data_IF_228824130699
#
_entry.id   IF_228824130699
#
_cell.length_a   1.000
_cell.length_b   1.000
_cell.length_c   1.000
_cell.angle_alpha   90.00
_cell.angle_beta   90.00
_cell.angle_gamma   90.00
#
_symmetry.space_group_name_H-M   'P 1'
#
loop_
_entity.id
_entity.type
_entity.pdbx_description
1 polymer ?
#
# COMPACT_ATOMS: atom_id res chain seq x y z
N UNK A 1 13.16 2.44 4.13
CA UNK A 1 13.09 2.16 2.87
C UNK A 1 12.90 3.91 2.25
N UNK A 2 14.15 4.66 2.18
CA UNK A 2 13.58 5.81 1.07
C UNK A 2 13.68 5.59 0.24
N UNK A 3 12.46 6.52 -0.73
CA UNK A 3 12.75 6.27 -2.59
C UNK A 3 11.61 7.91 -2.25
N UNK A 4 11.92 7.87 -3.85
CA UNK A 4 10.95 9.11 -4.05
C UNK A 4 9.96 8.60 -5.17
N UNK A 5 8.41 9.57 -4.89
CA UNK A 5 7.23 9.09 -5.82
C UNK A 5 6.96 9.90 -6.96
N UNK A 6 7.25 9.03 -7.48
CA UNK A 6 7.08 9.67 -9.53
C UNK A 6 5.66 10.16 -8.96
N UNK A 7 4.82 8.79 -9.28
CA UNK A 7 3.79 9.47 -9.41
C UNK A 7 2.40 8.86 -8.80
N UNK A 8 1.30 9.16 -8.80
CA UNK A 8 0.15 8.66 -7.94
C UNK A 8 -1.13 8.61 -8.91
N UNK A 9 -1.78 7.05 -8.95
CA UNK A 9 -2.79 7.04 -10.02
C UNK A 9 -4.06 6.44 -9.11
N UNK A 10 -4.60 7.39 -9.13
CA UNK A 10 -5.99 7.50 -8.10
C UNK A 10 -7.37 6.12 -9.24
N UNK A 11 -7.75 5.23 -8.39
CA UNK A 11 -8.92 4.36 -9.59
C UNK A 11 -9.94 4.14 -8.32
N UNK A 12 -11.50 4.61 -8.74
CA UNK A 12 -12.65 4.21 -8.17
C UNK A 12 -12.89 2.37 -8.14
N UNK A 13 -13.45 2.06 -7.10
CA UNK A 13 -13.47 0.85 -6.89
C UNK A 13 -14.95 0.70 -6.51
N UNK A 14 -16.11 -0.11 -7.22
CA UNK A 14 -17.03 0.19 -7.32
C UNK A 14 -17.73 -1.66 -7.28
N UNK A 15 -17.66 -1.86 -6.02
CA UNK A 15 -17.98 -3.71 -5.46
C UNK A 15 -20.03 -3.53 -5.88
N UNK A 16 -20.42 -3.03 -5.68
CA UNK A 16 -22.03 -3.02 -5.86
C UNK A 16 -22.22 -2.45 -4.40
N UNK A 17 -21.77 -2.34 -3.63
CA UNK A 17 -22.44 -2.00 -1.77
C UNK A 17 -21.98 -0.72 -2.08
N UNK A 18 -20.38 0.16 -1.90
CA UNK A 18 -19.96 0.68 -1.92
C UNK A 18 -18.56 1.10 -2.82
N UNK A 19 -18.82 2.60 -2.66
CA UNK A 19 -17.59 2.80 -3.73
C UNK A 19 -16.27 3.54 -2.85
N UNK A 20 -14.93 2.99 -3.41
CA UNK A 20 -13.64 3.51 -2.59
C UNK A 20 -13.23 3.47 -3.83
N UNK A 21 -12.55 4.50 -3.14
CA UNK A 21 -10.76 4.70 -4.20
C UNK A 21 -9.22 3.79 -3.58
N UNK A 22 -8.75 3.56 -4.65
CA UNK A 22 -7.44 2.93 -4.35
C UNK A 22 -6.41 3.50 -5.12
N UNK A 23 -5.11 3.96 -4.47
CA UNK A 23 -4.18 4.73 -4.67
C UNK A 23 -3.02 3.94 -5.24
N UNK A 24 -2.78 3.88 -6.23
CA UNK A 24 -1.07 3.20 -6.70
C UNK A 24 0.18 4.40 -7.07
N UNK A 25 0.86 4.15 -5.89
CA UNK A 25 2.23 4.93 -5.56
C UNK A 25 3.46 4.28 -6.99
N UNK A 26 3.92 5.11 -7.90
CA UNK A 26 4.97 4.79 -8.57
C UNK A 26 6.25 5.28 -8.06
N UNK A 27 6.80 4.46 -7.81
CA UNK A 27 8.36 4.73 -7.11
C UNK A 27 9.57 4.26 -7.74
N UNK A 28 10.71 4.99 -7.37
CA UNK A 28 12.02 5.27 -8.56
C UNK A 28 12.75 4.21 -8.28
N UNK A 29 12.19 2.80 -7.21
CA UNK A 29 13.10 1.89 -7.07
C UNK A 29 12.16 0.74 -7.00
N UNK A 30 13.11 -0.75 -7.21
CA UNK A 30 12.13 -1.76 -7.28
C UNK A 30 11.84 -2.52 -6.37
N UNK A 31 10.42 -2.62 -5.96
CA UNK A 31 10.38 -3.20 -4.93
C UNK A 31 9.90 -5.30 -5.02
N UNK A 32 10.09 -6.09 -3.98
CA UNK A 32 9.58 -7.60 -4.38
C UNK A 32 8.34 -7.26 -3.52
N UNK A 33 7.38 -8.28 -3.97
CA UNK A 33 6.26 -8.09 -3.64
C UNK A 33 5.30 -9.31 -4.02
N UNK A 34 4.53 -9.83 -2.69
CA UNK A 34 3.78 -11.15 -3.18
C UNK A 34 2.55 -10.54 -3.11
N UNK A 35 2.05 -11.48 -4.25
CA UNK A 35 0.34 -10.65 -5.08
C UNK A 35 -0.22 -11.71 -5.67
N UNK A 36 -0.90 -12.42 -4.47
CA UNK A 36 -2.04 -13.46 -4.97
C UNK A 36 -1.04 -14.72 -4.96
N UNK A 37 -0.10 -14.87 -4.16
CA UNK A 37 0.40 -16.27 -3.61
C UNK A 37 1.77 -16.07 -4.60
N UNK A 38 2.02 -15.26 -5.62
CA UNK A 38 3.16 -15.03 -6.57
C UNK A 38 4.00 -13.56 -6.04
N UNK A 39 5.66 -13.95 -5.98
CA UNK A 39 6.25 -13.46 -5.86
C UNK A 39 6.71 -12.26 -7.29
N UNK A 40 6.44 -11.42 -7.10
CA UNK A 40 6.63 -10.32 -8.26
C UNK A 40 7.36 -8.89 -7.79
N UNK A 41 8.19 -8.12 -8.79
CA UNK A 41 9.53 -7.35 -8.81
C UNK A 41 8.64 -6.33 -9.42
N UNK A 42 8.20 -5.41 -9.20
CA UNK A 42 7.74 -4.02 -9.83
C UNK A 42 8.38 -2.55 -8.42
N UNK A 43 7.90 -1.74 -9.38
CA UNK A 43 8.63 -0.35 -8.74
C UNK A 43 6.66 0.27 -8.24
N UNK A 44 5.69 -0.49 -7.92
CA UNK A 44 4.32 0.47 -7.40
C UNK A 44 4.19 -0.32 -6.29
N UNK A 45 3.19 0.24 -5.61
CA UNK A 45 2.47 -0.20 -4.09
C UNK A 45 0.82 0.22 -4.64
N UNK A 46 0.06 -0.56 -4.00
CA UNK A 46 -0.92 0.05 -3.46
C UNK A 46 -1.64 0.72 -2.34
N UNK A 47 -2.44 1.51 -1.77
CA UNK A 47 -3.16 2.23 -0.82
C UNK A 47 -4.60 2.12 -0.98
N UNK A 48 -5.09 1.79 0.52
CA UNK A 48 -6.22 1.67 0.12
C UNK A 48 -6.95 2.94 0.58
N UNK A 49 -7.95 3.81 0.25
CA UNK A 49 -8.84 5.12 0.87
C UNK A 49 -8.22 5.12 2.10
N UNK A 50 -8.41 4.20 2.66
CA UNK A 50 -8.37 4.34 4.68
C UNK A 50 -6.96 4.20 5.00
N UNK A 51 -6.02 3.25 4.35
CA UNK A 51 -4.66 3.64 4.39
C UNK A 51 -4.02 4.92 4.00
N UNK A 52 -4.32 5.77 2.87
CA UNK A 52 -3.95 6.52 2.61
C UNK A 52 -4.13 8.03 3.82
N UNK A 53 -5.43 8.20 3.97
CA UNK A 53 -6.05 8.58 4.83
C UNK A 53 -4.93 8.48 6.24
N UNK A 54 -4.95 7.52 6.51
CA UNK A 54 -4.39 7.06 8.06
C UNK A 54 -2.98 7.49 8.03
N UNK A 55 -2.01 7.49 6.89
CA UNK A 55 -0.79 7.86 6.23
C UNK A 55 -0.98 9.46 6.25
N UNK A 56 -2.11 10.14 5.85
CA UNK A 56 -1.99 11.11 5.20
C UNK A 56 -1.27 11.63 4.03
N UNK A 57 -1.53 10.36 3.04
CA UNK A 57 -0.79 10.33 1.42
C UNK A 57 -1.96 10.81 1.12
N UNK A 58 -1.10 11.37 -0.46
CA UNK A 58 -2.51 11.82 -1.20
C UNK A 58 -1.58 11.94 -2.31
N UNK A 59 -2.55 12.06 -3.94
CA UNK A 59 -1.47 12.85 -4.85
C UNK A 59 -0.48 13.96 -4.62
N UNK A 60 -0.90 14.47 -3.71
CA UNK A 60 0.20 16.14 -3.77
C UNK A 60 1.80 15.71 -3.05
N UNK A 61 1.75 13.89 -3.12
CA UNK A 61 3.16 13.49 -2.65
C UNK A 61 3.74 13.52 -3.61
N UNK A 62 3.94 13.51 -5.06
CA UNK A 62 4.42 13.06 -6.33
C UNK A 62 5.73 14.03 -5.87
N UNK A 63 7.02 13.55 -6.33
CA UNK A 63 7.73 14.16 -6.51
C UNK A 63 9.00 14.24 -5.00
N UNK A 64 7.99 14.00 -3.80
CA UNK A 64 8.69 13.80 -2.76
C UNK A 64 9.43 12.53 -2.15
N UNK A 65 9.77 12.58 -1.27
CA UNK A 65 10.53 11.25 -0.54
C UNK A 65 9.88 10.41 0.20
N UNK A 66 9.61 9.06 0.39
CA UNK A 66 8.74 8.92 1.34
C UNK A 66 9.80 7.57 2.44
N UNK A 67 9.14 7.50 3.41
CA UNK A 67 10.44 6.58 4.09
C UNK A 67 8.87 5.47 4.59
N UNK A 68 9.38 4.05 3.85
CA UNK A 68 8.31 2.78 4.08
C UNK A 68 9.36 1.81 4.57
N UNK A 69 8.20 1.01 5.05
CA UNK A 69 8.36 -0.49 5.16
C UNK A 69 7.63 -1.54 4.81
N UNK A 70 8.50 -2.52 4.41
CA UNK A 70 7.78 -4.05 3.71
C UNK A 70 7.51 -4.97 4.59
N UNK A 71 6.62 -5.44 5.01
CA UNK A 71 6.25 -6.53 5.50
C UNK A 71 5.63 -7.54 4.92
N UNK A 72 5.88 -9.09 4.63
CA UNK A 72 5.45 -10.01 4.25
C UNK A 72 4.85 -10.87 5.48
N UNK A 73 3.15 -10.88 4.60
CA UNK A 73 2.65 -12.18 5.46
C UNK A 73 2.32 -13.20 4.49
N UNK A 74 2.61 -14.19 5.51
CA UNK A 74 2.33 -15.65 4.80
C UNK A 74 0.46 -16.01 5.23
N UNK A 75 0.24 -17.16 4.22
CA UNK A 75 -1.19 -17.23 4.49
C UNK A 75 -0.81 -18.00 5.48
N UNK A 76 -2.49 -17.51 6.17
CA UNK A 76 -2.72 -18.34 7.55
C UNK A 76 -1.94 -17.14 8.46
N UNK A 77 -1.69 -16.76 8.73
CA UNK A 77 -1.16 -15.24 9.38
C UNK A 77 -2.42 -14.59 9.98
N UNK A 78 -2.84 -14.38 11.15
CA UNK A 78 -3.49 -13.57 11.59
C UNK A 78 -3.32 -12.08 11.46
N UNK A 79 -4.64 -11.30 11.10
CA UNK A 79 -4.32 -9.61 11.50
C UNK A 79 -5.38 -8.76 11.66
N UNK A 80 -5.53 -7.96 12.52
CA UNK A 80 -6.83 -7.34 14.02
C UNK A 80 -7.36 -6.29 12.74
N UNK A 81 -8.70 -6.04 12.69
CA UNK A 81 -9.17 -5.11 12.20
C UNK A 81 -9.30 -3.99 12.58
N UNK A 82 -9.78 -2.50 12.25
CA UNK A 82 -10.17 -1.46 13.32
C UNK A 82 -11.22 -1.56 14.17
N UNK A 83 -12.06 -2.45 13.78
CA UNK A 83 -13.16 -2.98 14.61
C UNK A 83 -13.40 -3.99 15.56
N UNK A 84 -11.93 -4.58 15.96
CA UNK A 84 -11.68 -5.58 16.46
C UNK A 84 -11.91 -6.69 16.21
N UNK A 85 -11.99 -7.26 15.13
CA UNK A 85 -12.13 -8.40 14.28
C UNK A 85 -10.43 -9.08 14.02
N UNK A 86 -10.56 -10.28 14.32
CA UNK A 86 -9.60 -10.96 13.78
C UNK A 86 -9.92 -11.73 12.77
N UNK A 87 -8.68 -11.82 11.83
CA UNK A 87 -9.11 -11.87 9.98
C UNK A 87 -7.56 -13.11 9.78
N UNK A 88 -7.51 -13.75 8.83
CA UNK A 88 -6.39 -14.63 8.34
C UNK A 88 -6.45 -14.12 7.19
N UNK A 89 -4.89 -13.95 6.44
CA UNK A 89 -4.42 -13.99 5.24
C UNK A 89 -4.50 -15.20 3.96
N UNK A 90 -5.24 -14.77 3.28
CA UNK A 90 -5.71 -16.01 2.50
C UNK A 90 -4.46 -16.24 1.28
N UNK A 91 -3.72 -15.89 1.20
CA UNK A 91 -2.87 -16.01 0.59
C UNK A 91 -1.61 -14.80 1.02
N UNK A 92 -0.41 -15.65 0.49
CA UNK A 92 1.23 -14.47 1.18
C UNK A 92 1.04 -13.14 0.25
N UNK A 93 1.03 -12.13 1.17
CA UNK A 93 0.90 -10.79 0.66
C UNK A 93 1.90 -9.52 0.94
N UNK A 94 2.17 -8.83 0.62
CA UNK A 94 3.17 -7.94 0.94
C UNK A 94 2.01 -6.35 1.78
N UNK A 95 2.85 -5.83 2.37
CA UNK A 95 1.98 -4.52 3.06
C UNK A 95 3.00 -3.68 3.36
N UNK A 96 3.01 -2.54 2.70
CA UNK A 96 3.56 -1.19 2.94
C UNK A 96 3.25 -0.28 3.85
N UNK A 97 4.21 -0.19 4.85
CA UNK A 97 3.81 0.61 6.15
C UNK A 97 4.45 1.82 5.62
N UNK A 98 3.82 3.07 5.86
CA UNK A 98 4.44 4.27 5.49
C UNK A 98 4.61 5.18 7.15
N UNK A 99 6.28 5.38 6.89
CA UNK A 99 6.46 5.48 8.21
C UNK A 99 6.66 7.30 8.06
N UNK A 100 7.05 8.34 7.02
CA UNK A 100 6.84 9.23 6.82
C UNK A 100 6.90 9.83 5.48
N UNK A 101 7.01 11.07 4.98
CA UNK A 101 7.55 11.37 3.92
C UNK A 101 8.05 13.33 4.05
N UNK A 102 9.03 13.31 3.02
CA UNK A 102 9.84 14.58 3.16
C UNK A 102 8.95 16.08 2.67
N UNK A 103 9.10 16.72 3.43
CA UNK A 103 8.80 18.06 2.64
C UNK A 103 10.17 19.24 2.12
N UNK A 104 9.64 19.28 0.80
CA UNK A 104 10.95 20.06 0.14
C UNK A 104 10.46 20.98 -0.59
#
# INVERSE_FOLDING_TARGET
MKTKVINVISKEIDNGIAKYYVYKFVIDKPIDKFSDGRMIIDNTFTLTEYAARKYNVNASIVGKTIDFDIVYHKAGDTYKTPWGETLKFKNDCTQVIINGYEWY
#
